data_IF_169025048263
#
_entry.id   IF_169025048263
#
_cell.length_a   1.000
_cell.length_b   1.000
_cell.length_c   1.000
_cell.angle_alpha   90.00
_cell.angle_beta   90.00
_cell.angle_gamma   90.00
#
_symmetry.space_group_name_H-M   'P 1'
#
loop_
_entity.id
_entity.type
_entity.pdbx_description
1 polymer ?
#
# COMPACT_ATOMS: atom_id res chain seq x y z
N UNK A 1 24.92 -31.14 22.96
CA UNK A 1 25.86 -32.27 22.71
C UNK A 1 24.85 -33.20 22.08
N UNK A 2 25.03 -33.80 20.93
CA UNK A 2 24.62 -35.07 20.36
C UNK A 2 23.72 -34.81 19.12
N UNK A 3 23.79 -34.74 17.91
CA UNK A 3 23.50 -34.73 16.55
C UNK A 3 23.27 -36.19 15.77
N UNK A 4 22.45 -35.74 14.42
CA UNK A 4 22.57 -36.55 13.50
C UNK A 4 22.05 -37.80 14.05
N UNK A 5 21.30 -38.23 12.64
CA UNK A 5 20.93 -38.28 11.16
C UNK A 5 20.01 -39.04 10.38
N UNK A 6 19.51 -38.52 9.23
CA UNK A 6 18.93 -38.96 8.38
C UNK A 6 19.21 -39.66 7.56
N UNK A 7 18.69 -40.96 6.82
CA UNK A 7 19.05 -41.33 5.56
C UNK A 7 19.01 -40.98 4.23
N UNK A 8 19.68 -40.71 3.43
CA UNK A 8 20.03 -39.33 2.28
C UNK A 8 19.69 -40.99 1.23
N UNK A 9 19.04 -40.67 -0.02
CA UNK A 9 19.85 -40.95 -1.16
C UNK A 9 19.49 -39.71 -2.40
N UNK A 10 20.98 -39.77 -2.34
CA UNK A 10 21.90 -38.87 -3.93
C UNK A 10 22.00 -39.71 -4.87
N UNK A 11 21.94 -39.20 -6.16
CA UNK A 11 22.62 -39.57 -7.27
C UNK A 11 23.11 -38.19 -7.98
N UNK A 12 24.29 -38.26 -8.13
CA UNK A 12 25.41 -36.68 -8.73
C UNK A 12 25.04 -36.36 -10.09
N UNK A 13 25.73 -35.28 -10.24
CA UNK A 13 25.85 -34.84 -11.86
C UNK A 13 27.20 -35.16 -11.45
N UNK A 14 27.69 -35.50 -13.14
CA UNK A 14 29.35 -35.59 -13.47
C UNK A 14 29.35 -34.26 -14.52
N UNK A 15 30.48 -33.72 -14.25
CA UNK A 15 31.31 -32.54 -14.62
C UNK A 15 31.88 -32.79 -15.95
N UNK A 16 32.25 -32.17 -16.77
CA UNK A 16 33.33 -31.55 -18.06
C UNK A 16 33.75 -32.88 -19.35
N UNK A 17 33.74 -32.80 -20.34
CA UNK A 17 34.86 -32.49 -21.01
C UNK A 17 34.39 -31.67 -22.90
N UNK A 18 35.52 -30.53 -22.70
CA UNK A 18 35.24 -30.46 -24.47
C UNK A 18 35.90 -31.33 -25.11
N UNK A 19 36.16 -31.78 -26.59
CA UNK A 19 37.10 -30.95 -27.13
C UNK A 19 37.15 -30.10 -28.74
N UNK A 20 38.00 -29.44 -29.27
CA UNK A 20 38.08 -28.78 -29.92
C UNK A 20 37.71 -29.14 -31.50
N UNK A 21 37.84 -28.93 -32.69
CA UNK A 21 37.97 -29.09 -33.70
C UNK A 21 37.48 -27.93 -34.51
N UNK A 22 38.31 -27.28 -35.32
CA UNK A 22 38.04 -26.26 -36.56
C UNK A 22 37.71 -26.72 -37.96
N UNK A 23 37.27 -25.80 -39.08
CA UNK A 23 37.19 -25.52 -40.15
C UNK A 23 36.16 -25.28 -40.76
N UNK A 24 36.54 -23.91 -41.47
CA UNK A 24 35.49 -22.91 -42.57
C UNK A 24 35.77 -23.82 -43.84
N UNK A 25 35.36 -23.16 -45.29
CA UNK A 25 34.47 -22.15 -45.92
C UNK A 25 33.13 -21.78 -46.58
N UNK A 26 32.71 -21.22 -46.84
CA UNK A 26 31.78 -21.23 -48.30
C UNK A 26 30.26 -20.64 -48.28
N UNK A 27 29.91 -20.05 -48.73
CA UNK A 27 30.18 -18.73 -49.84
C UNK A 27 28.40 -18.39 -50.25
N UNK A 28 28.14 -17.04 -50.35
CA UNK A 28 27.39 -16.19 -51.25
C UNK A 28 25.70 -16.63 -51.05
N UNK A 29 25.04 -15.80 -51.46
CA UNK A 29 24.88 -14.36 -51.87
C UNK A 29 23.57 -13.00 -51.38
N UNK A 30 23.38 -12.11 -50.97
CA UNK A 30 23.14 -10.95 -51.54
C UNK A 30 21.37 -10.93 -51.80
N UNK A 31 21.06 -9.81 -51.32
CA UNK A 31 20.14 -8.52 -51.99
C UNK A 31 19.75 -7.65 -50.97
N UNK A 32 20.26 -6.68 -50.66
CA UNK A 32 20.24 -4.91 -51.34
C UNK A 32 18.76 -5.00 -51.90
N UNK A 33 18.07 -3.83 -51.40
CA UNK A 33 18.75 -2.42 -51.13
C UNK A 33 17.32 -1.36 -50.67
N UNK A 34 17.66 -0.21 -49.99
CA UNK A 34 17.70 1.06 -50.00
C UNK A 34 16.12 1.83 -50.50
N UNK A 35 15.98 2.65 -49.44
CA UNK A 35 16.03 4.62 -49.88
C UNK A 35 14.72 5.13 -48.83
N UNK A 36 15.02 6.02 -48.39
CA UNK A 36 15.80 6.93 -47.87
C UNK A 36 15.97 8.73 -47.80
N UNK A 37 15.37 9.29 -46.65
CA UNK A 37 15.44 10.85 -46.27
C UNK A 37 14.48 11.73 -46.58
N UNK A 38 14.51 13.00 -45.61
CA UNK A 38 14.19 14.21 -45.87
C UNK A 38 12.98 14.47 -45.67
N UNK A 39 12.22 16.30 -44.37
CA UNK A 39 13.39 16.90 -44.14
C UNK A 39 12.27 18.19 -44.53
N UNK A 40 12.52 19.09 -43.23
CA UNK A 40 11.41 20.67 -43.20
C UNK A 40 9.97 20.03 -42.52
N UNK A 41 9.70 20.67 -42.00
CA UNK A 41 9.62 22.35 -40.82
C UNK A 41 8.34 23.04 -41.26
N UNK A 42 8.10 23.37 -39.66
CA UNK A 42 7.22 24.50 -39.24
C UNK A 42 5.72 24.77 -39.40
N UNK A 43 6.06 25.00 -37.78
CA UNK A 43 4.14 25.58 -37.00
C UNK A 43 2.83 25.13 -37.02
N UNK A 44 2.29 25.76 -36.17
CA UNK A 44 1.04 26.04 -35.93
C UNK A 44 0.07 24.86 -34.97
N UNK A 45 -0.50 24.92 -34.04
CA UNK A 45 -1.27 25.76 -33.30
C UNK A 45 -1.54 25.32 -31.41
N UNK A 46 -1.30 26.48 -30.56
CA UNK A 46 -1.64 26.72 -29.47
C UNK A 46 -2.81 26.31 -28.93
N UNK A 47 -3.60 25.40 -28.00
CA UNK A 47 -4.43 25.90 -27.60
C UNK A 47 -3.93 25.36 -25.93
N UNK A 48 -3.81 26.29 -25.46
CA UNK A 48 -4.25 27.04 -24.14
C UNK A 48 -5.84 26.55 -23.69
N UNK A 49 -6.18 25.66 -22.99
CA UNK A 49 -7.31 25.65 -22.16
C UNK A 49 -7.14 26.35 -21.14
N UNK A 50 -7.42 27.60 -21.07
CA UNK A 50 -7.51 28.27 -19.20
C UNK A 50 -8.30 27.60 -19.19
N UNK A 51 -8.33 26.57 -17.78
CA UNK A 51 -9.60 26.78 -16.82
C UNK A 51 -9.10 26.98 -15.49
N UNK A 52 -9.35 27.88 -14.76
CA UNK A 52 -9.01 28.56 -13.52
C UNK A 52 -9.28 27.28 -12.47
N UNK A 53 -8.34 26.74 -11.97
CA UNK A 53 -8.44 26.33 -10.30
C UNK A 53 -7.11 25.40 -9.94
N UNK A 54 -6.28 26.08 -9.81
CA UNK A 54 -4.88 26.16 -8.68
C UNK A 54 -4.33 24.98 -9.35
N UNK A 55 -3.38 24.67 -10.77
CA UNK A 55 -2.47 23.78 -10.93
C UNK A 55 -1.06 23.28 -10.39
N UNK A 56 -1.63 24.45 -9.31
CA UNK A 56 0.07 23.73 -8.42
C UNK A 56 -0.54 23.13 -6.96
N UNK A 57 -1.47 23.23 -6.51
CA UNK A 57 -2.02 22.43 -5.58
C UNK A 57 -2.34 21.06 -5.99
N UNK A 58 -2.81 20.19 -7.11
CA UNK A 58 -3.20 19.25 -8.23
C UNK A 58 -1.84 18.48 -8.39
N UNK A 59 -0.86 19.56 -8.84
CA UNK A 59 0.46 18.64 -9.14
C UNK A 59 1.28 18.55 -7.79
N UNK A 60 1.32 19.41 -6.62
CA UNK A 60 1.58 19.11 -5.22
C UNK A 60 0.78 17.80 -4.36
N UNK A 61 -0.28 17.62 -4.88
CA UNK A 61 -1.07 16.59 -4.27
C UNK A 61 -0.57 15.56 -4.89
N UNK A 62 -0.72 15.67 -6.35
CA UNK A 62 0.13 14.26 -6.91
C UNK A 62 1.21 14.26 -6.61
N UNK A 63 1.78 14.56 -6.71
CA UNK A 63 3.45 15.23 -6.01
C UNK A 63 3.50 14.36 -4.99
N UNK A 64 2.85 14.84 -3.76
CA UNK A 64 2.83 14.09 -2.53
C UNK A 64 2.32 12.89 -2.33
N UNK A 65 1.12 12.51 -2.55
CA UNK A 65 0.40 11.57 -2.69
C UNK A 65 1.64 10.01 -3.78
N UNK A 66 2.24 11.02 -4.82
CA UNK A 66 2.89 9.99 -5.22
C UNK A 66 4.38 9.63 -4.86
N UNK A 67 4.82 10.83 -3.53
CA UNK A 67 6.20 10.42 -3.06
C UNK A 67 5.46 9.22 -1.25
N UNK A 68 4.25 9.22 -1.27
CA UNK A 68 4.02 8.90 -0.37
C UNK A 68 4.15 7.11 -0.67
N UNK A 69 4.29 6.98 -2.23
CA UNK A 69 4.64 5.46 -2.14
C UNK A 69 5.95 4.79 -2.44
N UNK A 70 6.81 6.20 -2.12
CA UNK A 70 8.76 5.89 -2.44
C UNK A 70 9.26 5.65 -0.85
N UNK A 71 8.38 5.86 0.19
CA UNK A 71 8.72 5.83 1.38
C UNK A 71 8.67 4.36 2.50
N UNK A 72 8.02 3.60 2.11
CA UNK A 72 7.48 2.48 2.80
C UNK A 72 8.64 1.61 3.65
N UNK A 73 8.28 1.37 4.66
CA UNK A 73 9.27 0.12 5.82
C UNK A 73 8.99 -0.99 5.32
N UNK A 74 10.26 -1.80 5.56
CA UNK A 74 10.16 -3.02 4.86
C UNK A 74 8.85 -4.39 4.82
N UNK A 75 7.67 -3.52 5.86
CA UNK A 75 6.24 -4.36 5.98
C UNK A 75 5.70 -4.16 4.88
N UNK A 76 5.30 -3.28 4.02
CA UNK A 76 4.92 -3.26 2.43
C UNK A 76 5.04 -2.59 1.73
N UNK A 77 4.88 -2.57 0.61
CA UNK A 77 5.01 -1.45 -0.56
C UNK A 77 4.03 -0.61 -1.42
N UNK A 78 3.82 0.45 -1.38
CA UNK A 78 2.59 1.31 -2.27
C UNK A 78 2.68 1.36 -3.67
N UNK A 79 1.72 1.30 -4.32
CA UNK A 79 1.72 1.51 -5.87
C UNK A 79 0.54 2.67 -5.95
N UNK A 80 1.21 3.46 -6.91
CA UNK A 80 0.11 4.62 -6.70
C UNK A 80 -0.61 4.35 -8.49
N UNK A 81 -1.99 4.25 -8.56
CA UNK A 81 -2.77 4.24 -10.05
C UNK A 81 -2.95 5.87 -10.79
N UNK A 82 -2.75 5.38 -11.72
CA UNK A 82 -3.52 6.56 -12.50
C UNK A 82 -5.03 6.75 -12.66
N UNK A 83 -5.25 8.36 -12.43
CA UNK A 83 -6.88 8.47 -12.00
C UNK A 83 -7.91 7.70 -13.25
N UNK A 84 -7.21 6.62 -14.03
CA UNK A 84 -8.13 6.51 -15.12
C UNK A 84 -9.10 5.06 -15.08
N UNK A 85 -8.56 4.54 -13.99
CA UNK A 85 -9.20 3.07 -13.86
C UNK A 85 -10.23 3.17 -12.77
N UNK A 86 -11.49 2.51 -12.95
CA UNK A 86 -12.46 2.36 -11.96
C UNK A 86 -11.99 1.56 -10.62
N UNK A 87 -10.79 0.56 -11.18
CA UNK A 87 -10.59 -0.55 -10.50
C UNK A 87 -8.91 -0.95 -10.32
N UNK A 88 -8.47 -0.47 -9.18
CA UNK A 88 -6.95 -0.98 -9.51
C UNK A 88 -6.50 -2.49 -9.13
N UNK A 89 -6.07 -3.00 -9.42
CA UNK A 89 -5.39 -4.35 -8.76
C UNK A 89 -4.26 -4.90 -8.14
N UNK A 90 -4.05 -5.44 -7.05
CA UNK A 90 -2.53 -5.95 -6.62
C UNK A 90 -2.06 -6.85 -7.58
N UNK A 91 -0.67 -6.59 -8.02
CA UNK A 91 -0.26 -7.35 -8.80
C UNK A 91 -0.13 -8.55 -8.42
N UNK A 92 0.74 -9.01 -7.21
CA UNK A 92 0.75 -9.87 -6.45
C UNK A 92 -0.19 -11.07 -5.70
N UNK A 93 -1.67 -10.65 -5.90
CA UNK A 93 -2.69 -11.19 -4.94
C UNK A 93 -3.55 -11.23 -6.31
N UNK A 94 -3.68 -10.21 -6.97
CA UNK A 94 -4.86 -10.54 -7.88
C UNK A 94 -6.11 -9.62 -7.35
N UNK A 95 -6.03 -9.11 -6.36
CA UNK A 95 -7.17 -8.44 -5.46
C UNK A 95 -7.55 -7.18 -6.10
N UNK A 96 -8.16 -6.62 -6.17
CA UNK A 96 -9.06 -5.43 -6.93
C UNK A 96 -9.55 -4.44 -6.14
N UNK A 97 -9.20 -3.03 -5.67
CA UNK A 97 -9.46 -2.22 -5.16
C UNK A 97 -10.23 -1.05 -5.76
N UNK A 98 -11.68 -0.65 -5.42
CA UNK A 98 -11.88 0.33 -6.39
C UNK A 98 -11.31 1.60 -6.10
N UNK A 99 -11.33 2.25 -7.60
CA UNK A 99 -10.48 3.75 -7.44
C UNK A 99 -11.21 4.90 -6.56
N UNK A 100 -12.83 4.59 -5.98
CA UNK A 100 -13.62 5.62 -5.21
C UNK A 100 -14.27 4.56 -4.39
N UNK A 101 -14.20 4.83 -2.93
CA UNK A 101 -14.99 4.19 -1.84
C UNK A 101 -16.24 4.77 -1.11
N UNK A 102 -16.90 4.84 -1.21
CA UNK A 102 -18.31 5.32 -0.10
C UNK A 102 -18.68 6.48 -0.87
N UNK A 103 -18.67 6.65 -1.88
CA UNK A 103 -18.99 7.90 -3.20
C UNK A 103 -18.08 8.86 -3.45
N UNK A 104 -16.82 9.46 -2.33
CA UNK A 104 -15.96 10.57 -1.93
C UNK A 104 -14.69 9.93 -1.66
N UNK A 105 -14.50 8.81 -0.84
CA UNK A 105 -13.15 8.57 -0.75
C UNK A 105 -12.19 8.23 -2.22
N UNK A 106 -11.49 8.81 -2.59
CA UNK A 106 -10.44 8.26 -4.02
C UNK A 106 -9.19 7.45 -3.04
N UNK A 107 -8.96 6.34 -4.15
CA UNK A 107 -7.78 5.52 -3.52
C UNK A 107 -6.63 6.47 -3.61
N UNK A 108 -5.78 5.98 -2.44
CA UNK A 108 -4.38 6.69 -2.43
C UNK A 108 -3.63 6.02 -2.67
N UNK A 109 -3.59 4.68 -2.16
CA UNK A 109 -2.65 3.78 -2.64
C UNK A 109 -3.26 2.45 -1.87
N UNK A 110 -2.22 1.28 -2.20
CA UNK A 110 -2.25 0.24 -2.25
C UNK A 110 -0.98 -0.80 -1.76
N UNK A 111 -1.54 -1.50 -0.92
CA UNK A 111 0.01 -2.31 0.14
C UNK A 111 -0.22 -3.40 0.25
N UNK A 112 0.47 -4.23 0.43
CA UNK A 112 0.38 -5.80 0.90
C UNK A 112 1.42 -6.01 1.78
N UNK A 113 0.47 -6.67 3.06
CA UNK A 113 0.87 -6.85 4.43
C UNK A 113 1.70 -8.48 4.67
N UNK A 114 3.03 -8.57 4.75
CA UNK A 114 4.07 -10.06 4.93
C UNK A 114 3.61 -10.25 6.56
N UNK A 115 3.93 -11.35 6.48
CA UNK A 115 4.57 -11.67 7.62
C UNK A 115 5.52 -13.08 7.59
N UNK A 116 6.73 -12.96 8.02
CA UNK A 116 7.80 -13.79 8.28
C UNK A 116 6.96 -15.23 9.11
N UNK A 117 7.00 -15.95 8.63
CA UNK A 117 6.44 -17.48 9.37
C UNK A 117 8.12 -18.53 9.56
N UNK A 118 8.03 -19.18 10.95
CA UNK A 118 9.40 -19.59 11.38
C UNK A 118 10.82 -19.32 10.64
N UNK A 119 10.42 -17.54 10.38
CA UNK A 119 12.24 -17.23 10.02
C UNK A 119 12.98 -17.13 8.65
N UNK A 120 12.23 -18.39 7.79
CA UNK A 120 12.07 -19.17 6.40
C UNK A 120 11.32 -18.76 5.52
N UNK A 121 10.03 -18.19 5.74
CA UNK A 121 8.79 -18.32 4.79
C UNK A 121 8.09 -17.00 5.08
N UNK A 122 8.00 -16.27 3.79
CA UNK A 122 7.39 -14.97 4.39
C UNK A 122 5.60 -15.35 3.64
N UNK A 123 4.65 -15.40 4.53
CA UNK A 123 3.13 -15.33 3.99
C UNK A 123 2.54 -13.98 3.74
N UNK A 124 2.10 -13.86 2.62
CA UNK A 124 1.59 -12.61 2.34
C UNK A 124 -0.26 -12.77 3.19
N UNK A 125 -0.26 -11.47 4.18
CA UNK A 125 -1.78 -11.95 5.13
C UNK A 125 -2.93 -11.09 4.19
N UNK A 126 -2.68 -9.94 4.22
CA UNK A 126 -3.35 -9.33 3.33
C UNK A 126 -3.03 -8.31 2.79
N UNK A 127 -3.73 -8.00 1.40
CA UNK A 127 -3.61 -6.42 0.80
C UNK A 127 -4.28 -5.52 1.28
N UNK A 128 -3.84 -4.24 0.94
CA UNK A 128 -4.93 -3.30 1.54
C UNK A 128 -4.98 -1.91 0.75
N UNK A 129 -5.51 -1.23 0.79
CA UNK A 129 -6.06 0.24 0.18
C UNK A 129 -6.27 1.41 0.73
N UNK A 130 -5.54 2.29 1.28
CA UNK A 130 -5.99 3.47 1.66
C UNK A 130 -6.78 4.80 0.72
N UNK A 131 -8.10 5.16 1.41
CA UNK A 131 -8.57 6.15 1.19
C UNK A 131 -8.87 7.24 1.60
N UNK A 132 -8.94 8.43 1.22
CA UNK A 132 -9.60 9.69 1.80
C UNK A 132 -10.21 10.48 0.64
N UNK A 133 -10.84 11.74 1.02
CA UNK A 133 -11.77 12.66 0.41
C UNK A 133 -10.76 13.42 -0.29
N UNK A 134 -10.59 13.51 -1.06
CA UNK A 134 -9.74 14.66 -1.95
C UNK A 134 -9.66 15.92 -2.24
N UNK A 135 -10.67 16.40 -1.46
CA UNK A 135 -11.51 17.49 -1.05
C UNK A 135 -11.04 18.12 0.64
N UNK A 136 -11.13 16.89 1.44
CA UNK A 136 -10.92 16.86 2.48
C UNK A 136 -9.30 17.25 2.55
N UNK A 137 -8.56 16.33 1.78
CA UNK A 137 -7.22 16.58 1.68
C UNK A 137 -6.80 18.16 1.35
N UNK A 138 -7.14 18.09 0.18
CA UNK A 138 -7.01 19.30 -0.41
C UNK A 138 -7.29 20.69 0.27
N UNK A 139 -8.17 20.69 1.28
CA UNK A 139 -8.63 21.11 2.34
C UNK A 139 -7.36 21.51 2.95
N UNK A 140 -6.88 20.63 3.84
CA UNK A 140 -5.96 20.36 4.51
C UNK A 140 -4.79 20.42 4.26
N UNK A 141 -4.06 20.52 3.27
CA UNK A 141 -3.17 20.89 2.27
C UNK A 141 -3.18 22.60 2.42
N UNK A 142 -4.03 22.68 1.61
CA UNK A 142 -3.92 24.13 1.89
C UNK A 142 -4.34 25.09 2.89
N UNK A 143 -4.89 24.31 4.31
CA UNK A 143 -5.14 25.35 5.09
C UNK A 143 -3.32 25.25 5.87
N UNK A 144 -2.55 24.03 6.34
CA UNK A 144 -1.72 24.29 6.75
C UNK A 144 -0.43 24.27 5.91
N UNK A 145 0.00 24.29 4.32
CA UNK A 145 0.77 24.14 3.96
C UNK A 145 0.46 24.76 2.54
N UNK A 146 -0.53 25.96 2.83
CA UNK A 146 -0.67 26.78 1.40
C UNK A 146 0.31 27.82 0.85
N UNK A 147 0.94 28.04 1.93
CA UNK A 147 1.86 29.18 1.53
C UNK A 147 3.17 28.30 1.23
N UNK A 148 3.69 27.27 1.69
CA UNK A 148 5.08 26.28 1.78
C UNK A 148 5.03 25.92 0.43
N UNK A 149 5.84 26.50 -0.18
CA UNK A 149 6.71 25.75 -1.53
C UNK A 149 7.01 23.99 -1.36
N UNK A 150 6.70 23.53 -2.47
CA UNK A 150 6.47 21.99 -2.37
C UNK A 150 7.69 21.65 -2.13
N UNK A 151 9.11 22.09 -2.57
CA UNK A 151 10.43 21.39 -2.39
C UNK A 151 10.95 21.57 -0.66
N UNK A 152 9.94 22.56 0.01
CA UNK A 152 10.04 22.76 1.45
C UNK A 152 9.64 21.52 2.31
N UNK A 153 8.46 20.76 1.85
CA UNK A 153 7.32 19.98 2.74
C UNK A 153 8.00 18.68 2.26
N UNK A 154 7.98 18.55 3.69
CA UNK A 154 9.04 17.61 4.40
C UNK A 154 7.94 16.17 4.39
N UNK A 155 7.74 15.09 3.14
CA UNK A 155 6.39 14.41 3.35
C UNK A 155 5.94 13.27 4.90
N UNK A 156 7.06 13.57 5.65
CA UNK A 156 7.14 12.90 6.98
C UNK A 156 6.33 13.26 7.86
N UNK A 157 6.60 15.09 8.03
CA UNK A 157 5.60 16.32 8.45
C UNK A 157 4.66 15.48 8.00
N UNK A 158 3.86 15.86 7.22
CA UNK A 158 2.69 16.21 6.03
C UNK A 158 1.59 14.56 6.32
N UNK A 159 2.51 13.76 6.21
CA UNK A 159 1.83 12.37 7.03
C UNK A 159 1.48 12.47 8.39
N UNK A 160 2.48 12.33 8.85
CA UNK A 160 2.49 12.67 10.76
C UNK A 160 1.13 13.48 11.07
N UNK A 161 0.70 15.04 10.02
CA UNK A 161 -0.29 15.64 10.36
C UNK A 161 -1.02 15.62 9.87
N UNK A 162 -1.48 14.65 8.58
CA UNK A 162 -2.92 13.90 7.88
C UNK A 162 -2.76 13.12 9.09
N UNK A 163 -2.36 12.04 10.08
CA UNK A 163 -2.84 11.02 10.61
C UNK A 163 -3.42 12.06 11.68
N UNK A 164 -3.09 13.11 12.21
CA UNK A 164 -3.46 13.74 13.44
C UNK A 164 -4.71 14.33 13.53
N UNK A 165 -4.88 14.95 11.68
CA UNK A 165 -5.91 15.84 11.05
C UNK A 165 -7.45 15.40 11.62
N UNK A 166 -8.30 15.63 11.56
CA UNK A 166 -9.77 15.75 11.93
C UNK A 166 -10.70 14.92 10.45
N UNK A 167 -9.86 14.34 9.32
CA UNK A 167 -9.51 13.76 8.32
C UNK A 167 -10.79 12.69 7.88
N UNK A 168 -11.73 12.57 7.30
CA UNK A 168 -12.09 10.75 6.74
C UNK A 168 -11.18 10.10 6.27
N UNK A 169 -10.61 8.98 6.90
CA UNK A 169 -9.63 8.43 5.98
C UNK A 169 -10.01 6.73 6.19
N UNK A 170 -10.49 5.76 5.44
CA UNK A 170 -10.19 4.39 5.12
C UNK A 170 -9.17 3.84 4.97
N UNK A 171 -9.07 2.74 5.44
CA UNK A 171 -7.88 1.47 5.25
C UNK A 171 -8.84 -0.10 4.84
N UNK A 172 -8.78 -0.11 3.98
CA UNK A 172 -9.95 -0.97 3.22
C UNK A 172 -8.62 -2.63 3.13
N UNK A 173 -8.86 -3.52 4.16
CA UNK A 173 -8.09 -5.23 3.95
C UNK A 173 -9.01 -6.08 3.28
N UNK A 174 -8.03 -6.65 2.70
CA UNK A 174 -8.91 -7.82 1.70
C UNK A 174 -7.46 -9.07 2.30
N UNK A 175 -8.17 -9.87 2.28
CA UNK A 175 -7.73 -10.97 3.32
C UNK A 175 -7.51 -11.91 2.11
N UNK A 176 -6.03 -12.11 2.54
CA UNK A 176 -5.43 -13.45 1.40
C UNK A 176 -5.03 -14.49 2.12
N UNK A 177 -4.31 -14.82 3.40
CA UNK A 177 -4.35 -16.21 3.92
C UNK A 177 -5.35 -16.57 4.52
N UNK A 178 -6.05 -17.51 3.67
CA UNK A 178 -7.07 -18.10 4.43
C UNK A 178 -7.39 -18.95 5.15
N UNK A 179 -6.16 -19.21 5.75
CA UNK A 179 -5.98 -19.80 7.01
C UNK A 179 -6.02 -19.01 8.56
N UNK A 180 -6.40 -17.64 8.45
CA UNK A 180 -6.80 -16.53 9.58
C UNK A 180 -7.81 -17.02 10.35
N UNK A 181 -7.96 -17.12 11.89
CA UNK A 181 -8.52 -17.37 12.71
C UNK A 181 -8.83 -15.66 13.31
N UNK A 182 -9.80 -16.28 14.06
CA UNK A 182 -10.28 -14.35 14.16
C UNK A 182 -9.25 -14.82 15.35
N UNK A 183 -9.57 -15.49 16.52
CA UNK A 183 -8.61 -14.83 17.43
C UNK A 183 -6.73 -14.70 17.20
N UNK A 184 -6.05 -15.30 15.59
CA UNK A 184 -5.17 -15.02 15.18
C UNK A 184 -5.24 -13.71 14.77
N UNK A 185 -6.32 -12.54 14.37
CA UNK A 185 -6.48 -11.48 13.80
C UNK A 185 -6.41 -10.30 14.91
N UNK A 186 -7.16 -10.89 15.93
CA UNK A 186 -7.00 -10.36 17.29
C UNK A 186 -5.98 -10.02 17.95
N UNK A 187 -5.29 -10.78 18.22
CA UNK A 187 -3.82 -11.31 18.89
C UNK A 187 -2.72 -10.30 17.72
N UNK A 188 -2.86 -9.91 17.05
CA UNK A 188 -1.99 -9.45 15.28
C UNK A 188 -2.16 -7.81 15.44
N UNK A 189 -3.45 -7.84 15.50
CA UNK A 189 -3.92 -6.42 16.28
C UNK A 189 -3.70 -5.56 17.17
N UNK A 190 -3.70 -6.69 18.35
CA UNK A 190 -3.51 -6.87 19.85
C UNK A 190 -1.54 -6.41 19.90
N UNK A 191 -0.75 -6.76 19.15
CA UNK A 191 0.51 -6.61 19.28
C UNK A 191 0.98 -4.97 18.79
N UNK A 192 0.10 -5.13 17.04
CA UNK A 192 0.82 -4.06 15.78
C UNK A 192 0.00 -2.59 16.94
N UNK A 193 -1.28 -2.86 17.33
CA UNK A 193 -1.17 -1.30 17.46
C UNK A 193 -1.87 -1.28 18.97
N UNK A 194 -1.26 -2.16 20.04
CA UNK A 194 -0.48 -2.07 20.79
C UNK A 194 0.97 -0.71 21.28
N UNK A 195 2.05 -1.83 19.92
CA UNK A 195 2.65 -1.08 19.76
C UNK A 195 2.60 0.47 19.94
N UNK A 196 1.81 0.97 18.67
CA UNK A 196 1.59 2.15 18.00
C UNK A 196 1.02 2.72 19.59
N UNK A 197 -0.42 2.48 20.31
CA UNK A 197 -0.66 2.77 21.18
C UNK A 197 0.48 3.62 22.32
N UNK A 198 1.45 2.36 22.43
CA UNK A 198 2.31 2.98 23.62
C UNK A 198 3.33 3.68 22.87
N UNK A 199 3.57 3.86 21.60
CA UNK A 199 4.58 5.29 21.00
C UNK A 199 3.91 6.41 21.12
N UNK A 200 2.56 6.46 20.78
CA UNK A 200 1.86 7.67 20.93
C UNK A 200 1.33 7.71 22.19
N UNK A 201 0.97 7.40 23.24
CA UNK A 201 0.28 7.66 24.02
C UNK A 201 0.32 6.90 25.52
N UNK A 202 1.95 6.45 25.65
CA UNK A 202 2.61 5.61 27.07
C UNK A 202 1.88 4.50 27.23
N UNK A 203 2.40 3.63 28.48
CA UNK A 203 2.39 2.32 28.94
C UNK A 203 0.78 2.21 29.43
N UNK A 204 -0.06 3.43 29.67
CA UNK A 204 -1.75 3.03 30.24
C UNK A 204 -2.60 3.09 29.09
N UNK A 205 -2.58 1.96 27.79
CA UNK A 205 -3.47 2.16 26.99
C UNK A 205 -4.16 0.65 26.35
N UNK A 206 -4.18 -0.12 27.61
CA UNK A 206 -4.39 -1.28 27.87
C UNK A 206 -5.94 -1.05 27.50
N UNK A 207 -7.16 -0.37 28.29
CA UNK A 207 -8.37 -0.19 28.04
C UNK A 207 -9.02 -0.18 26.96
N UNK A 208 -8.46 1.25 26.38
CA UNK A 208 -8.40 1.06 24.74
C UNK A 208 -7.98 0.17 24.01
N UNK A 209 -7.02 -0.58 24.04
CA UNK A 209 -6.61 -1.97 23.28
C UNK A 209 -7.92 -2.48 23.22
N UNK A 210 -8.23 -3.17 24.30
CA UNK A 210 -9.11 -3.96 24.61
C UNK A 210 -10.61 -3.57 24.19
N UNK A 211 -11.05 -2.50 24.23
CA UNK A 211 -12.38 -1.82 23.97
C UNK A 211 -12.16 -2.14 22.15
N UNK A 212 -10.84 -1.68 21.81
CA UNK A 212 -11.19 -2.28 20.35
C UNK A 212 -10.86 -3.74 20.12
N UNK A 213 -10.17 -4.35 20.37
CA UNK A 213 -9.82 -5.88 20.34
C UNK A 213 -11.11 -6.72 20.41
N UNK A 214 -11.85 -6.30 21.42
CA UNK A 214 -13.02 -7.05 21.95
C UNK A 214 -14.14 -7.21 20.46
N UNK A 215 -13.98 -5.78 19.86
CA UNK A 215 -15.12 -6.13 18.55
C UNK A 215 -14.97 -6.87 18.10
N UNK A 216 -13.49 -7.93 17.89
CA UNK A 216 -13.50 -8.57 16.85
C UNK A 216 -14.05 -10.27 17.22
N UNK A 217 -14.90 -9.90 17.83
CA UNK A 217 -15.62 -11.42 18.55
C UNK A 217 -15.40 -13.15 17.58
N UNK A 218 -15.72 -14.05 18.47
CA UNK A 218 -15.22 -15.35 17.96
C UNK A 218 -15.76 -16.04 16.74
N UNK A 219 -17.34 -15.01 16.96
CA UNK A 219 -18.57 -15.52 15.98
C UNK A 219 -18.12 -15.14 14.43
N UNK A 220 -16.97 -14.18 14.30
CA UNK A 220 -16.84 -13.48 13.04
C UNK A 220 -15.66 -14.91 12.40
N UNK A 221 -16.02 -15.59 11.11
CA UNK A 221 -14.86 -16.17 10.27
C UNK A 221 -13.98 -14.88 9.21
N UNK A 222 -12.73 -15.03 9.27
CA UNK A 222 -11.92 -14.58 7.79
C UNK A 222 -11.83 -15.29 7.07
N UNK A 223 -12.59 -15.85 6.38
CA UNK A 223 -12.13 -16.66 4.70
C UNK A 223 -10.98 -15.36 4.03
N UNK A 224 -10.44 -16.36 3.20
CA UNK A 224 -9.70 -15.57 1.92
C UNK A 224 -10.72 -14.59 1.09
N UNK A 225 -10.44 -13.55 0.96
CA UNK A 225 -11.06 -12.49 0.42
C UNK A 225 -12.10 -11.76 0.99
N UNK A 226 -12.58 -12.37 2.36
CA UNK A 226 -12.85 -10.65 3.50
C UNK A 226 -12.27 -9.56 3.02
N UNK A 227 -13.31 -8.61 3.48
CA UNK A 227 -12.97 -6.99 3.36
C UNK A 227 -13.03 -6.70 4.88
N UNK A 228 -12.14 -6.24 5.70
CA UNK A 228 -12.25 -5.24 6.40
C UNK A 228 -12.23 -3.96 6.51
N UNK A 229 -12.54 -2.60 6.98
CA UNK A 229 -12.38 -1.30 6.75
C UNK A 229 -12.76 -0.60 8.23
N UNK A 230 -11.10 -0.47 8.16
CA UNK A 230 -11.10 0.76 9.49
C UNK A 230 -11.26 1.90 9.15
N UNK A 231 -12.71 2.30 9.23
CA UNK A 231 -12.50 3.87 8.88
C UNK A 231 -12.69 4.83 9.99
N UNK A 232 -11.50 5.79 9.66
CA UNK A 232 -11.45 6.84 10.86
C UNK A 232 -12.79 7.90 10.31
N UNK A 233 -13.54 7.97 11.00
CA UNK A 233 -14.33 9.05 10.86
C UNK A 233 -14.30 10.44 11.10
N UNK A 234 -15.00 11.68 10.89
CA UNK A 234 -14.96 12.82 11.60
C UNK A 234 -15.28 12.63 13.42
N UNK A 235 -15.04 13.39 13.74
CA UNK A 235 -14.69 13.37 15.72
C UNK A 235 -13.84 12.45 15.88
N UNK A 236 -12.78 12.12 14.94
CA UNK A 236 -12.37 10.98 16.00
C UNK A 236 -12.71 9.44 16.20
N UNK A 237 -13.73 8.93 15.29
CA UNK A 237 -14.08 7.64 15.66
C UNK A 237 -13.69 6.57 14.77
N UNK A 238 -13.38 5.92 14.82
CA UNK A 238 -12.43 4.20 14.37
C UNK A 238 -13.73 3.40 14.55
N UNK A 239 -14.25 3.48 12.81
CA UNK A 239 -15.32 2.54 12.68
C UNK A 239 -14.51 1.57 11.92
N UNK A 240 -15.00 -0.12 12.25
CA UNK A 240 -14.80 -0.92 12.21
C UNK A 240 -16.00 -2.03 11.17
N UNK A 241 -15.66 -2.59 9.88
CA UNK A 241 -16.69 -3.50 9.33
C UNK A 241 -16.06 -4.52 8.40
N UNK A 242 -16.46 -5.59 8.91
CA UNK A 242 -16.18 -7.28 7.83
C UNK A 242 -17.57 -7.08 7.11
N UNK A 243 -17.14 -7.39 6.26
CA UNK A 243 -18.04 -7.88 4.73
C UNK A 243 -18.97 -6.82 4.63
N UNK A 244 -18.88 -5.85 4.80
CA UNK A 244 -19.57 -4.98 5.24
C UNK A 244 -20.59 -4.68 5.60
N UNK A 245 -20.81 -5.48 6.97
CA UNK A 245 -21.39 -5.33 8.46
C UNK A 245 -20.59 -4.92 9.20
N UNK A 246 -21.11 -3.40 10.16
CA UNK A 246 -20.65 -2.90 10.86
C UNK A 246 -20.43 -4.09 12.54
N UNK A 247 -18.79 -4.02 13.15
CA UNK A 247 -18.94 -4.55 14.01
C UNK A 247 -18.70 -4.23 15.05
N UNK A 248 -18.29 -2.60 15.17
CA UNK A 248 -18.33 -1.90 16.64
C UNK A 248 -17.45 -0.48 15.83
N UNK A 249 -17.59 0.26 16.90
CA UNK A 249 -16.47 1.30 16.78
C UNK A 249 -16.04 2.43 17.86
N UNK A 250 -15.01 3.47 17.96
CA UNK A 250 -14.53 3.66 18.97
C UNK A 250 -13.85 4.87 18.75
N UNK A 251 -14.23 6.10 19.62
CA UNK A 251 -14.22 7.70 19.78
C UNK A 251 -12.78 7.20 20.10
N UNK A 252 -11.49 7.33 19.59
CA UNK A 252 -9.90 8.24 20.31
C UNK A 252 -9.39 8.85 19.62
N UNK A 253 -9.22 10.13 19.29
CA UNK A 253 -7.81 10.55 18.50
C UNK A 253 -6.85 9.13 18.64
N UNK A 254 -6.20 8.97 19.36
CA UNK A 254 -5.16 8.31 20.09
C UNK A 254 -5.32 6.66 19.03
N UNK A 255 -6.17 6.17 19.18
CA UNK A 255 -6.52 5.00 18.29
C UNK A 255 -6.59 5.01 16.84
N UNK A 256 -7.08 6.04 16.27
CA UNK A 256 -7.16 6.51 15.15
C UNK A 256 -5.70 6.85 14.37
N UNK A 257 -4.88 7.58 14.99
CA UNK A 257 -3.78 7.63 14.73
C UNK A 257 -3.24 6.28 14.23
N UNK A 258 -3.02 5.78 16.09
CA UNK A 258 -2.15 5.08 16.06
C UNK A 258 -2.44 3.50 14.96
N UNK A 259 -3.69 3.71 14.23
CA UNK A 259 -3.80 2.62 13.39
C UNK A 259 -3.18 2.63 12.09
N UNK A 260 -3.49 4.37 11.54
CA UNK A 260 -3.15 4.50 10.26
C UNK A 260 -1.50 4.89 10.36
N UNK A 261 -0.70 4.94 11.73
CA UNK A 261 0.64 4.63 11.60
C UNK A 261 1.19 3.16 11.20
N UNK A 262 0.35 2.44 11.58
CA UNK A 262 0.45 0.80 10.68
C UNK A 262 0.67 1.19 9.51
N UNK A 263 0.05 2.09 8.28
CA UNK A 263 -0.46 1.27 6.86
C UNK A 263 1.18 2.80 6.85
N UNK A 264 0.73 3.79 7.10
CA UNK A 264 1.14 5.13 6.56
C UNK A 264 2.07 5.57 7.04
N UNK A 265 2.59 5.35 8.03
CA UNK A 265 3.68 5.48 9.03
C UNK A 265 5.28 5.26 8.74
N UNK A 266 6.07 5.80 9.72
CA UNK A 266 7.62 5.98 8.89
C UNK A 266 8.35 4.58 9.29
N UNK A 267 7.25 3.38 9.96
CA UNK A 267 7.83 2.50 10.67
C UNK A 267 8.04 1.29 9.98
#
# INVERSE_FOLDING_TARGET
>A
MGSLRFPFSFSQPATTRFPSGAFSPGSIACSVAVSAAIGAGISAGISISQNSTNPSLHSALNSFLSNFSRSSPLWGSLSLSDSSAAVVTESKTGFSFPAVLKDSQGLLGIGLRRKAVFGLKNIDVYAFGVYADDNDIKNFLSEKYGTLLTNELKQKEVTQDLMESDISVTVRLQIVYGKLSIRSVRNAFEDSVGSRLKKFGGSENKELLQKFTSQFSDEYKIPRGSIIDLSKEKGYVLRTTIDGKEVGSVQSQLLCRSILDLYIGDE
#
